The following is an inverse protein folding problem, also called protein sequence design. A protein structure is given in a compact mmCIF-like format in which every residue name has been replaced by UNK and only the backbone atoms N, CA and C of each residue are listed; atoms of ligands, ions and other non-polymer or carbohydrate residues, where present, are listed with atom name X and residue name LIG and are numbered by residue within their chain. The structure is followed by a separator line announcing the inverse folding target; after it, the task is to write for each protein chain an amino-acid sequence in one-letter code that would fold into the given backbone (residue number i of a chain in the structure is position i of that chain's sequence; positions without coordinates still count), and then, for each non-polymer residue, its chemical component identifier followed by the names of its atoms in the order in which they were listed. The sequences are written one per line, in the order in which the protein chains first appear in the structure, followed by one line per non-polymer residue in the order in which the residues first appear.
data_IF_157035899214
#
_entry.id   IF_157035899214
#
_cell.length_a   1.000
_cell.length_b   1.000
_cell.length_c   1.000
_cell.angle_alpha   90.00
_cell.angle_beta   90.00
_cell.angle_gamma   90.00
#
_symmetry.space_group_name_H-M   'P 1'
#
loop_
_entity.id
_entity.type
_entity.pdbx_description
1 polymer ?
#
# COMPACT_ATOMS: atom_id res chain seq x y z
N UNK A 1 -30.12 -5.19 9.53
CA UNK A 1 -29.04 -5.31 10.61
C UNK A 1 -28.26 -5.97 9.03
N UNK A 2 -28.07 -4.97 8.01
CA UNK A 2 -27.61 -5.69 7.03
C UNK A 2 -25.96 -6.21 6.87
N UNK A 3 -25.55 -7.37 7.01
CA UNK A 3 -24.35 -7.89 6.99
C UNK A 3 -24.09 -7.99 5.24
N UNK A 4 -22.96 -7.24 5.16
CA UNK A 4 -22.43 -7.34 4.08
C UNK A 4 -21.09 -8.48 4.13
N UNK A 5 -21.62 -9.35 3.88
CA UNK A 5 -20.40 -10.77 4.06
C UNK A 5 -19.31 -10.08 2.72
N UNK A 6 -17.89 -9.76 2.85
CA UNK A 6 -16.64 -9.71 2.34
C UNK A 6 -16.20 -10.93 1.97
N UNK A 7 -15.90 -11.39 1.04
CA UNK A 7 -15.13 -12.53 0.84
C UNK A 7 -14.14 -12.96 1.33
N UNK A 8 -13.58 -13.84 1.83
CA UNK A 8 -12.15 -14.67 2.28
C UNK A 8 -11.44 -14.22 1.44
N UNK A 9 -10.65 -13.26 1.89
CA UNK A 9 -9.06 -13.19 2.00
C UNK A 9 -8.25 -14.08 0.68
N UNK A 10 -8.36 -14.01 -0.26
CA UNK A 10 -7.18 -14.67 -0.85
C UNK A 10 -6.22 -13.71 -1.01
N UNK A 11 -5.06 -15.16 -0.32
CA UNK A 11 -3.84 -14.38 -1.02
C UNK A 11 -3.29 -13.57 -2.15
N UNK A 12 -2.88 -12.75 -2.62
CA UNK A 12 -2.40 -12.11 -3.48
C UNK A 12 -1.24 -13.28 -3.91
N UNK A 13 -0.98 -13.74 -5.12
CA UNK A 13 -0.16 -14.55 -5.66
C UNK A 13 1.02 -13.93 -5.51
N UNK A 14 2.70 -14.35 -6.00
CA UNK A 14 3.58 -13.88 -5.59
C UNK A 14 3.88 -13.19 -7.75
N UNK A 15 3.52 -11.90 -7.69
CA UNK A 15 3.57 -11.57 -9.24
C UNK A 15 5.04 -10.62 -9.88
N UNK A 16 5.78 -10.37 -8.52
CA UNK A 16 6.91 -9.19 -8.73
C UNK A 16 8.30 -9.73 -7.68
N UNK A 17 9.37 -9.96 -8.49
CA UNK A 17 10.57 -10.34 -7.80
C UNK A 17 11.30 -8.31 -7.31
N UNK A 18 11.18 -8.27 -6.59
CA UNK A 18 11.95 -7.29 -5.24
C UNK A 18 13.22 -6.82 -5.61
N UNK A 19 13.94 -8.23 -5.80
CA UNK A 19 15.19 -8.42 -5.36
C UNK A 19 16.64 -7.46 -5.51
N UNK A 20 16.13 -6.93 -7.23
CA UNK A 20 16.92 -6.14 -8.21
C UNK A 20 16.89 -5.08 -7.40
N UNK A 21 15.89 -4.15 -6.60
CA UNK A 21 16.00 -2.81 -5.52
C UNK A 21 16.88 -2.74 -4.45
N UNK A 22 17.53 -1.92 -4.54
CA UNK A 22 18.70 -2.24 -3.50
C UNK A 22 17.33 -1.72 -1.79
N UNK A 23 18.14 -2.37 -0.84
CA UNK A 23 16.83 -2.64 0.51
C UNK A 23 16.91 -1.26 1.12
N UNK A 24 15.94 -0.88 2.00
CA UNK A 24 15.86 0.13 3.06
C UNK A 24 15.02 -0.32 3.89
N UNK A 25 15.66 0.03 5.27
CA UNK A 25 15.02 -0.74 6.75
C UNK A 25 14.03 -0.02 7.03
N UNK A 26 13.06 -0.39 7.95
CA UNK A 26 11.85 0.55 8.11
C UNK A 26 12.48 1.79 9.08
N UNK A 27 13.76 1.98 10.13
CA UNK A 27 14.07 3.12 10.82
C UNK A 27 15.12 4.32 9.81
N UNK A 28 15.25 3.30 8.82
CA UNK A 28 16.24 4.22 7.83
C UNK A 28 15.22 5.26 6.92
N UNK A 29 13.78 4.24 6.51
CA UNK A 29 13.13 5.09 5.53
C UNK A 29 12.21 6.46 6.19
N UNK A 30 11.82 6.11 7.92
CA UNK A 30 11.01 7.02 8.91
C UNK A 30 11.99 8.22 8.53
N UNK A 31 13.37 8.09 8.88
CA UNK A 31 14.37 9.02 9.20
C UNK A 31 14.53 9.73 8.04
N UNK A 32 13.76 9.43 7.03
CA UNK A 32 14.33 10.06 5.74
C UNK A 32 13.37 11.19 4.99
N UNK A 33 11.75 10.20 5.94
CA UNK A 33 10.67 10.47 5.69
C UNK A 33 10.15 12.12 6.43
N UNK A 34 10.81 11.86 7.94
CA UNK A 34 10.51 13.25 8.59
C UNK A 34 10.63 15.05 8.01
N UNK A 35 11.56 15.32 7.15
CA UNK A 35 12.00 16.40 6.34
C UNK A 35 11.15 16.43 5.06
N UNK A 36 10.39 15.85 4.53
CA UNK A 36 9.98 15.87 3.25
C UNK A 36 8.05 16.42 3.03
N UNK A 37 7.64 17.21 2.27
CA UNK A 37 6.54 17.40 1.68
C UNK A 37 6.21 16.57 0.81
N UNK A 38 5.47 15.76 1.29
CA UNK A 38 4.97 14.52 0.63
C UNK A 38 3.63 14.84 -0.26
N UNK A 39 4.12 13.97 -1.88
CA UNK A 39 3.35 14.28 -2.82
C UNK A 39 2.88 12.48 -3.23
N UNK A 40 1.90 12.23 -3.04
CA UNK A 40 1.42 10.88 -3.28
C UNK A 40 0.60 10.67 -5.18
N UNK A 41 0.84 10.16 -6.22
CA UNK A 41 0.34 9.52 -7.34
C UNK A 41 0.20 8.30 -7.27
N UNK A 42 -0.90 7.79 -8.18
CA UNK A 42 -1.65 6.61 -7.72
C UNK A 42 -1.73 5.83 -9.16
N UNK A 43 -1.50 4.81 -9.42
CA UNK A 43 -1.59 4.37 -11.07
C UNK A 43 -1.94 3.36 -10.90
N UNK A 44 -3.18 2.82 -11.61
CA UNK A 44 -3.31 1.13 -12.03
C UNK A 44 -2.92 1.18 -12.98
N UNK A 45 -1.60 -0.13 -12.33
CA UNK A 45 -0.92 -0.95 -13.96
C UNK A 45 -1.22 -2.07 -14.03
N UNK A 46 -1.47 -2.82 -15.16
CA UNK A 46 -1.77 -4.12 -15.61
C UNK A 46 -0.60 -5.72 -15.00
N UNK A 47 -1.27 -6.12 -14.61
CA UNK A 47 -0.50 -7.43 -13.90
C UNK A 47 0.36 -7.95 -14.49
N UNK A 48 0.65 -8.17 -16.28
CA UNK A 48 1.51 -8.25 -16.75
C UNK A 48 3.22 -7.19 -17.43
N UNK A 49 2.70 -5.71 -16.71
CA UNK A 49 3.53 -5.11 -16.67
C UNK A 49 4.42 -4.88 -15.40
N UNK A 50 3.90 -5.31 -14.50
CA UNK A 50 4.47 -5.83 -13.04
C UNK A 50 6.14 -5.86 -13.03
N UNK A 51 6.32 -6.52 -13.84
CA UNK A 51 7.44 -7.22 -13.81
C UNK A 51 8.62 -6.04 -14.64
N UNK A 52 8.17 -5.60 -15.98
CA UNK A 52 8.55 -4.63 -16.65
C UNK A 52 8.84 -3.05 -15.96
N UNK A 53 7.74 -2.87 -14.88
CA UNK A 53 7.76 -1.90 -13.78
C UNK A 53 8.94 -1.79 -12.84
N UNK A 54 9.44 -3.11 -12.22
CA UNK A 54 10.06 -3.43 -11.41
C UNK A 54 11.87 -3.31 -11.61
N UNK A 55 11.81 -4.00 -13.00
CA UNK A 55 12.96 -3.73 -13.85
C UNK A 55 13.25 -2.33 -13.66
N UNK A 56 12.59 -1.28 -14.13
CA UNK A 56 12.74 -0.12 -14.70
C UNK A 56 13.01 0.90 -13.20
N UNK A 57 11.96 0.51 -12.31
CA UNK A 57 12.55 1.14 -11.22
C UNK A 57 13.72 0.82 -10.50
N UNK A 58 14.42 -0.62 -10.80
CA UNK A 58 15.59 -0.78 -10.18
C UNK A 58 16.79 0.26 -11.40
N UNK A 59 16.63 0.03 -12.83
CA UNK A 59 17.27 0.92 -13.52
C UNK A 59 17.39 2.51 -13.57
N UNK A 60 16.36 3.26 -12.87
CA UNK A 60 16.09 4.57 -13.21
C UNK A 60 16.59 5.57 -12.27
N UNK A 61 17.53 6.08 -12.85
CA UNK A 61 18.71 7.09 -11.62
C UNK A 61 18.54 8.30 -11.85
N UNK A 62 16.92 8.81 -11.56
CA UNK A 62 16.67 9.81 -11.08
C UNK A 62 16.52 10.35 -9.97
N UNK A 63 17.36 10.96 -9.66
CA UNK A 63 17.92 11.93 -8.06
C UNK A 63 17.89 10.88 -6.72
N UNK A 64 17.50 10.21 -6.71
CA UNK A 64 17.81 8.65 -6.24
C UNK A 64 17.68 7.43 -6.33
N UNK A 65 18.03 6.50 -6.24
CA UNK A 65 18.06 4.85 -6.80
C UNK A 65 16.54 4.76 -5.87
N UNK A 66 15.44 4.06 -6.59
CA UNK A 66 14.29 3.25 -6.00
C UNK A 66 14.96 2.04 -5.27
N UNK A 67 14.40 2.07 -3.56
CA UNK A 67 14.73 0.94 -2.57
C UNK A 67 13.41 0.02 -2.47
N UNK A 68 13.47 -1.22 -1.94
CA UNK A 68 12.75 -1.44 -1.72
C UNK A 68 12.58 -1.61 0.02
N UNK A 69 11.26 -1.55 0.57
CA UNK A 69 11.51 -2.09 2.08
C UNK A 69 11.47 -3.12 2.42
N UNK A 70 12.95 -3.93 3.13
CA UNK A 70 12.88 -4.67 3.93
C UNK A 70 12.83 -4.87 5.73
N UNK A 71 12.04 -5.71 5.66
CA UNK A 71 12.22 -6.13 7.21
C UNK A 71 12.59 -7.31 8.01
N UNK A 72 13.28 -7.82 8.63
CA UNK A 72 13.90 -9.06 8.89
C UNK A 72 14.09 -10.35 7.52
N UNK A 73 14.60 -9.18 6.82
CA UNK A 73 14.88 -10.42 5.00
C UNK A 73 13.37 -10.60 4.24
N UNK A 74 12.11 -10.18 5.08
CA UNK A 74 11.18 -10.06 3.89
C UNK A 74 10.74 -8.83 3.50
N UNK A 75 10.39 -8.48 2.50
CA UNK A 75 10.27 -7.69 1.33
C UNK A 75 8.56 -7.68 0.65
N UNK A 76 8.14 -8.57 1.74
CA UNK A 76 6.19 -8.69 1.30
C UNK A 76 5.80 -8.54 2.44
N UNK A 77 4.52 -7.87 2.51
CA UNK A 77 4.06 -7.35 3.87
C UNK A 77 2.22 -7.41 3.47
N UNK A 78 1.36 -8.41 4.04
CA UNK A 78 0.69 -8.67 3.99
C UNK A 78 -0.22 -7.95 4.91
N UNK A 79 -1.19 -6.79 4.39
CA UNK A 79 -2.44 -6.64 5.23
C UNK A 79 -3.39 -6.98 5.16
N UNK A 80 -4.48 -6.65 5.96
CA UNK A 80 -6.09 -6.40 6.12
C UNK A 80 -6.44 -4.74 6.21
N UNK A 81 -7.90 -5.02 5.55
CA UNK A 81 -7.83 -3.63 6.46
C UNK A 81 -9.81 -3.68 6.22
N UNK A 82 -10.35 -3.68 7.17
CA UNK A 82 -11.93 -3.49 7.54
C UNK A 82 -11.78 -2.06 7.70
N UNK A 83 -12.77 -1.49 6.70
CA UNK A 83 -13.73 -0.16 6.61
C UNK A 83 -15.03 -0.34 7.17
N UNK A 84 -14.97 0.61 8.45
CA UNK A 84 -16.51 0.89 8.86
C UNK A 84 -17.09 2.00 8.02
N UNK A 85 -18.20 2.10 8.04
CA UNK A 85 -19.20 2.69 8.11
C UNK A 85 -20.62 2.80 8.20
N UNK A 86 -21.46 4.00 7.87
CA UNK A 86 -22.62 3.79 8.74
C UNK A 86 -23.90 3.15 7.95
N UNK A 87 -25.36 3.21 8.05
CA UNK A 87 -26.15 2.32 6.80
C UNK A 87 -26.58 3.08 5.87
N UNK A 88 -26.46 4.32 6.32
CA UNK A 88 -26.75 5.15 5.02
C UNK A 88 -25.34 5.57 4.18
N UNK A 89 -24.29 4.98 4.33
CA UNK A 89 -23.25 5.00 3.81
C UNK A 89 -22.46 6.25 3.47
N UNK A 90 -22.21 7.06 4.98
CA UNK A 90 -21.80 8.49 5.01
C UNK A 90 -20.26 8.81 4.49
N UNK A 91 -19.69 7.61 5.04
CA UNK A 91 -17.69 7.49 4.40
C UNK A 91 -17.99 7.50 3.28
N UNK A 92 -18.86 6.10 2.27
CA UNK A 92 -17.98 6.03 1.08
C UNK A 92 -19.06 7.03 0.12
N UNK A 93 -19.90 7.89 0.24
CA UNK A 93 -20.73 8.73 -0.31
C UNK A 93 -19.95 9.93 -0.21
N UNK A 94 -19.13 10.52 1.29
CA UNK A 94 -18.80 11.64 1.43
C UNK A 94 -17.05 11.36 0.44
N UNK A 95 -16.41 10.01 0.38
CA UNK A 95 -15.32 9.85 -0.30
C UNK A 95 -15.54 10.15 -1.79
N UNK A 96 -16.75 10.02 -2.43
CA UNK A 96 -16.97 10.25 -3.92
C UNK A 96 -17.70 11.33 -4.29
N UNK A 97 -17.93 12.15 -3.80
CA UNK A 97 -18.82 13.24 -4.07
C UNK A 97 -18.41 14.68 -3.40
N UNK A 98 -17.25 14.97 -3.60
CA UNK A 98 -16.40 16.39 -3.35
C UNK A 98 -16.64 16.91 -2.17
N UNK A 99 -17.29 16.63 -0.98
CA UNK A 99 -17.74 17.06 0.11
C UNK A 99 -16.46 17.78 0.92
N UNK A 100 -16.65 18.82 1.80
CA UNK A 100 -15.76 19.70 2.55
C UNK A 100 -15.12 18.81 3.77
N UNK A 101 -15.97 17.81 4.34
CA UNK A 101 -15.54 17.17 5.41
C UNK A 101 -16.05 16.26 5.02
N UNK A 102 -15.08 14.98 4.57
CA UNK A 102 -15.12 13.46 5.24
C UNK A 102 -14.07 12.62 5.91
N UNK A 103 -14.55 11.79 6.20
CA UNK A 103 -13.77 10.78 7.13
C UNK A 103 -13.78 9.24 6.18
N UNK A 104 -12.81 8.92 7.00
CA UNK A 104 -12.69 7.21 6.48
C UNK A 104 -12.32 6.62 7.72
N UNK A 105 -12.60 5.74 9.13
CA UNK A 105 -12.69 4.76 9.76
C UNK A 105 -12.64 3.31 9.41
N UNK A 106 -11.11 2.53 9.87
CA UNK A 106 -10.37 1.66 9.44
C UNK A 106 -9.99 1.12 10.51
N UNK A 107 -9.86 -0.21 10.80
CA UNK A 107 -8.92 -1.29 11.12
C UNK A 107 -8.02 -1.77 10.22
N UNK A 108 -6.87 -1.41 10.59
CA UNK A 108 -5.78 -2.30 9.43
C UNK A 108 -4.87 -3.39 10.09
N UNK A 109 -4.84 -4.48 10.28
CA UNK A 109 -4.04 -5.86 10.89
C UNK A 109 -2.46 -6.18 9.82
N UNK A 110 -1.43 -5.68 10.35
CA UNK A 110 -0.27 -6.39 9.06
C UNK A 110 -0.36 -8.16 9.71
N UNK A 111 -0.29 -8.66 8.25
CA UNK A 111 -0.42 -9.83 9.18
C UNK A 111 0.89 -11.36 9.19
N UNK A 112 1.83 -10.37 8.68
CA UNK A 112 3.35 -10.70 8.85
C UNK A 112 3.79 -10.21 9.71
N UNK A 113 3.20 -8.97 11.03
CA UNK A 113 4.46 -8.58 11.88
C UNK A 113 3.81 -9.36 13.21
N UNK A 114 3.23 -10.75 13.08
CA UNK A 114 3.53 -11.27 14.50
C UNK A 114 2.12 -11.24 15.27
N UNK A 115 1.48 -10.68 15.05
CA UNK A 115 0.24 -10.06 16.10
C UNK A 115 -0.81 -11.35 16.55
#
# INVERSE_FOLDING_TARGET
MTTVTVAAYQPFQRMTDLRDLDPISLPELIGAAEMLTRVDRKYVVPRAALGALAGRLATTQAGNRTRALEIDGSREFGYRSTYWDTADLASFRGAGQKRRRRFKVRTRTYLDSGA
#
